data_IF_180261927499
#
_entry.id   IF_180261927499
#
_cell.length_a   1.000
_cell.length_b   1.000
_cell.length_c   1.000
_cell.angle_alpha   90.00
_cell.angle_beta   90.00
_cell.angle_gamma   90.00
#
_symmetry.space_group_name_H-M   'P 1'
#
loop_
_entity.id
_entity.type
_entity.pdbx_description
1 polymer ?
#
# COMPACT_ATOMS: atom_id res chain seq x y z
N UNK A 1 5.95 9.05 42.30
CA UNK A 1 7.06 7.51 42.19
C UNK A 1 6.75 6.63 41.21
N UNK A 2 6.04 6.63 40.43
CA UNK A 2 6.40 6.50 38.99
C UNK A 2 7.09 5.55 38.36
N UNK A 3 6.66 4.75 37.68
CA UNK A 3 7.10 3.34 37.30
C UNK A 3 8.29 3.12 36.50
N UNK A 4 9.10 4.21 36.49
CA UNK A 4 11.03 4.04 36.56
C UNK A 4 11.59 3.23 36.55
N UNK A 5 11.07 2.72 38.06
CA UNK A 5 12.07 1.43 38.17
C UNK A 5 12.06 -0.14 38.26
N UNK A 6 10.52 0.03 37.53
CA UNK A 6 10.11 -1.35 37.12
C UNK A 6 11.02 -2.08 35.88
N UNK A 7 11.38 -1.72 34.92
CA UNK A 7 11.95 -1.73 34.04
C UNK A 7 13.34 -2.64 34.10
N UNK A 8 14.16 -2.12 34.80
CA UNK A 8 15.56 -1.64 34.62
C UNK A 8 16.29 -1.03 34.24
N UNK A 9 16.25 -0.15 33.57
CA UNK A 9 16.63 0.54 32.82
C UNK A 9 17.31 2.15 33.68
N UNK A 10 18.58 1.94 33.10
CA UNK A 10 19.39 3.02 33.57
C UNK A 10 18.76 5.00 33.67
N UNK A 11 18.58 5.22 34.41
CA UNK A 11 17.91 6.82 34.72
C UNK A 11 18.65 7.73 34.59
N UNK A 12 18.80 8.82 33.57
CA UNK A 12 18.05 8.94 32.61
C UNK A 12 18.17 8.20 31.58
N UNK A 13 17.02 7.93 30.79
CA UNK A 13 16.97 7.10 29.92
C UNK A 13 17.65 8.03 28.69
N UNK A 14 18.64 7.17 27.98
CA UNK A 14 18.80 7.81 26.63
C UNK A 14 18.05 7.97 25.48
N UNK A 15 18.29 9.10 24.56
CA UNK A 15 16.68 9.55 24.04
C UNK A 15 16.22 8.24 22.97
N UNK A 16 16.94 7.77 22.18
CA UNK A 16 16.13 6.67 21.54
C UNK A 16 15.30 5.90 22.56
N UNK A 17 15.89 5.32 23.95
CA UNK A 17 14.80 4.97 24.89
C UNK A 17 13.61 5.75 24.74
N UNK A 18 13.62 6.98 25.26
CA UNK A 18 12.29 7.74 25.65
C UNK A 18 11.75 7.75 24.50
N UNK A 19 12.33 7.70 23.36
CA UNK A 19 11.31 7.94 21.80
C UNK A 19 10.42 6.40 21.80
N UNK A 20 11.16 5.50 22.29
CA UNK A 20 10.44 4.20 22.03
C UNK A 20 9.91 4.00 23.10
N UNK A 21 9.73 4.49 24.45
CA UNK A 21 8.74 4.94 25.54
C UNK A 21 7.05 5.55 25.31
N UNK A 22 7.83 6.69 24.24
CA UNK A 22 6.75 7.98 24.03
C UNK A 22 5.67 7.36 22.59
N UNK A 23 6.73 6.14 21.75
CA UNK A 23 5.82 5.84 20.73
C UNK A 23 4.24 5.17 21.08
N UNK A 24 3.41 5.54 20.06
CA UNK A 24 2.00 5.45 20.01
C UNK A 24 1.53 3.93 19.68
N UNK A 25 1.48 2.66 20.66
CA UNK A 25 1.31 1.37 19.85
C UNK A 25 -0.25 1.34 18.53
N UNK A 26 -0.63 0.32 18.22
CA UNK A 26 -1.41 -0.13 17.64
C UNK A 26 -2.82 0.09 18.49
N UNK A 27 -3.19 -0.61 19.60
CA UNK A 27 -4.16 -0.50 19.99
C UNK A 27 -4.33 0.56 20.92
N UNK A 28 -3.63 1.67 21.26
CA UNK A 28 -3.99 3.53 21.24
C UNK A 28 -4.71 3.53 20.30
N UNK A 29 -4.44 3.17 19.09
CA UNK A 29 -5.37 3.20 17.61
C UNK A 29 -6.55 2.80 17.73
N UNK A 30 -6.98 1.71 18.65
CA UNK A 30 -8.26 0.91 18.97
C UNK A 30 -8.13 -0.19 17.59
N UNK A 31 -6.77 -0.58 16.97
CA UNK A 31 -6.55 -1.95 16.00
C UNK A 31 -6.63 -3.35 17.17
N UNK A 32 -6.97 -3.73 16.95
CA UNK A 32 -7.13 -5.24 17.59
C UNK A 32 -5.87 -6.11 17.06
N UNK A 33 -5.18 -6.91 18.04
CA UNK A 33 -4.08 -7.43 17.48
C UNK A 33 -4.08 -8.71 16.07
N UNK A 34 -3.23 -8.83 15.42
CA UNK A 34 -3.21 -9.21 14.26
C UNK A 34 -4.25 -10.56 14.58
N UNK A 35 -3.82 -11.32 15.80
CA UNK A 35 -4.67 -12.65 15.55
C UNK A 35 -6.33 -12.74 16.16
N UNK A 36 -6.70 -11.56 16.60
CA UNK A 36 -7.69 -11.16 16.45
C UNK A 36 -8.44 -10.92 15.39
N UNK A 37 -7.56 -9.63 14.89
CA UNK A 37 -8.60 -9.17 13.33
C UNK A 37 -8.70 -10.70 13.06
N UNK A 38 -7.31 -11.79 12.46
CA UNK A 38 -7.46 -12.58 11.52
C UNK A 38 -8.72 -13.56 11.80
N UNK A 39 -8.97 -13.84 13.18
CA UNK A 39 -10.10 -14.37 13.62
C UNK A 39 -11.53 -13.85 13.31
N UNK A 40 -11.41 -12.32 13.64
CA UNK A 40 -12.89 -11.87 13.25
C UNK A 40 -13.22 -11.64 12.21
N UNK A 41 -11.90 -11.41 10.95
CA UNK A 41 -12.57 -11.87 9.65
C UNK A 41 -12.94 -12.95 9.19
N UNK A 42 -12.01 -14.03 9.48
CA UNK A 42 -12.74 -15.08 9.28
C UNK A 42 -14.10 -15.42 9.53
N UNK A 43 -14.34 -15.40 10.85
CA UNK A 43 -15.70 -15.32 11.49
C UNK A 43 -16.79 -14.58 10.50
N UNK A 44 -16.63 -13.25 10.27
CA UNK A 44 -17.76 -12.85 9.90
C UNK A 44 -17.41 -12.43 8.36
N UNK A 45 -16.67 -13.31 7.70
CA UNK A 45 -16.34 -13.41 6.21
C UNK A 45 -18.16 -13.51 5.29
N UNK A 46 -18.63 -14.43 5.45
CA UNK A 46 -19.75 -14.67 5.42
C UNK A 46 -20.85 -13.38 5.26
N UNK A 47 -21.11 -12.33 5.68
CA UNK A 47 -21.64 -11.41 6.06
C UNK A 47 -20.53 -9.45 6.08
N UNK A 48 -19.60 -9.34 5.08
CA UNK A 48 -18.69 -8.75 5.77
C UNK A 48 -19.48 -7.08 5.78
N UNK A 49 -20.59 -6.73 5.37
CA UNK A 49 -21.20 -4.87 5.33
C UNK A 49 -21.87 -5.09 6.60
N UNK A 50 -22.73 -6.11 7.51
CA UNK A 50 -23.71 -6.59 8.06
C UNK A 50 -22.74 -6.45 9.59
N UNK A 51 -21.77 -6.60 9.59
CA UNK A 51 -21.28 -7.06 10.64
C UNK A 51 -20.52 -5.66 11.67
N UNK A 52 -20.29 -5.06 12.47
CA UNK A 52 -19.85 -4.13 13.63
C UNK A 52 -18.10 -4.86 13.49
N UNK A 53 -17.37 -4.18 12.62
CA UNK A 53 -16.06 -4.36 12.82
C UNK A 53 -15.30 -3.85 13.96
N UNK A 54 -14.43 -4.25 15.04
CA UNK A 54 -13.64 -3.85 15.39
C UNK A 54 -13.17 -2.28 15.30
N UNK A 55 -12.13 -2.14 13.72
CA UNK A 55 -11.67 -1.67 13.21
C UNK A 55 -11.87 -1.71 11.82
N UNK A 56 -12.07 -0.37 11.12
CA UNK A 56 -11.85 -0.69 9.40
C UNK A 56 -10.95 -1.28 8.65
N UNK A 57 -9.60 -1.45 9.58
CA UNK A 57 -8.42 -2.12 8.87
C UNK A 57 -9.09 -3.80 8.54
N UNK A 58 -9.35 -4.11 9.95
CA UNK A 58 -10.35 -5.63 9.51
C UNK A 58 -10.87 -5.82 8.14
N UNK A 59 -11.83 -5.26 8.07
CA UNK A 59 -12.67 -5.53 7.24
C UNK A 59 -12.12 -5.29 5.94
N UNK A 60 -11.13 -4.04 5.73
CA UNK A 60 -10.16 -3.34 4.48
C UNK A 60 -9.45 -4.88 4.13
N UNK A 61 -8.67 -5.53 5.05
CA UNK A 61 -7.84 -6.27 5.03
C UNK A 61 -8.21 -7.84 4.61
N UNK A 62 -9.45 -8.06 5.24
CA UNK A 62 -10.39 -9.36 4.15
C UNK A 62 -10.64 -8.98 3.47
N UNK A 63 -11.22 -7.54 2.91
CA UNK A 63 -11.67 -7.81 1.20
C UNK A 63 -10.45 -7.48 0.73
N UNK A 64 -8.88 -7.42 0.86
CA UNK A 64 -7.84 -7.21 -0.07
C UNK A 64 -7.56 -8.66 -0.12
N UNK A 65 -7.73 -9.67 0.87
CA UNK A 65 -7.72 -11.36 1.03
C UNK A 65 -8.66 -11.92 -0.21
N UNK A 66 -9.75 -10.97 0.13
CA UNK A 66 -11.33 -11.70 -0.59
C UNK A 66 -12.05 -12.95 0.28
N UNK A 67 -13.33 -12.26 0.38
CA UNK A 67 -14.53 -12.56 1.35
C UNK A 67 -14.92 -14.02 0.91
N UNK A 68 -14.85 -14.32 -0.50
CA UNK A 68 -15.13 -15.47 -1.11
C UNK A 68 -14.15 -16.47 -0.92
N UNK A 69 -13.00 -15.94 -0.58
CA UNK A 69 -11.43 -17.49 -0.40
C UNK A 69 -11.76 -17.41 0.68
N UNK A 70 -12.37 -16.62 1.87
CA UNK A 70 -12.26 -16.97 3.24
C UNK A 70 -13.47 -17.42 3.56
N UNK A 71 -15.10 -17.93 2.52
CA UNK A 71 -15.91 -18.12 2.88
C UNK A 71 -15.63 -19.67 2.32
N UNK A 72 -15.44 -19.79 1.16
CA UNK A 72 -15.33 -21.05 0.48
C UNK A 72 -14.49 -21.80 0.48
N UNK A 73 -13.53 -21.71 1.53
CA UNK A 73 -11.80 -22.50 1.29
C UNK A 73 -12.08 -23.93 2.32
N UNK A 74 -12.40 -24.74 1.66
CA UNK A 74 -12.36 -26.14 2.56
C UNK A 74 -10.80 -27.08 2.67
N UNK A 75 -9.83 -26.51 1.44
CA UNK A 75 -8.56 -27.37 1.46
C UNK A 75 -7.76 -26.49 2.46
N UNK A 76 -7.41 -27.15 3.96
CA UNK A 76 -6.89 -27.47 4.72
C UNK A 76 -5.30 -26.34 4.50
N UNK A 77 -4.74 -27.05 3.44
CA UNK A 77 -3.14 -26.37 3.02
C UNK A 77 -3.48 -24.80 2.18
N UNK A 78 -4.84 -24.42 2.40
CA UNK A 78 -4.82 -22.89 1.29
C UNK A 78 -5.08 -21.56 3.15
N UNK A 79 -5.37 -22.45 3.44
CA UNK A 79 -5.36 -21.60 4.97
C UNK A 79 -3.96 -20.43 5.61
N UNK A 80 -2.85 -21.52 5.78
CA UNK A 80 -1.42 -20.75 6.15
C UNK A 80 -1.45 -19.64 4.81
N UNK A 81 -1.93 -19.81 3.55
CA UNK A 81 -1.53 -18.68 2.35
C UNK A 81 -2.49 -17.54 2.56
N UNK A 82 -3.84 -17.13 3.01
CA UNK A 82 -5.15 -17.02 3.03
C UNK A 82 -4.63 -15.51 4.46
N UNK A 83 -3.77 -16.74 5.29
CA UNK A 83 -3.63 -15.84 6.77
C UNK A 83 -2.20 -15.19 6.26
N UNK A 84 -1.27 -15.50 5.58
CA UNK A 84 -0.31 -14.91 5.35
C UNK A 84 -0.16 -13.89 5.18
N UNK A 85 -1.25 -13.72 3.54
CA UNK A 85 -1.89 -12.76 2.96
C UNK A 85 -2.90 -11.59 3.88
N UNK A 86 -3.38 -12.04 4.40
CA UNK A 86 -4.17 -11.01 5.77
C UNK A 86 -3.57 -10.23 6.69
N UNK A 87 -2.56 -10.98 7.12
CA UNK A 87 -1.37 -10.20 8.20
C UNK A 87 -0.68 -9.49 7.67
N UNK A 88 -0.21 -9.57 6.12
CA UNK A 88 0.84 -8.33 5.05
C UNK A 88 -0.24 -7.55 4.84
N UNK A 89 -1.72 -7.35 4.19
CA UNK A 89 -2.67 -6.56 4.23
C UNK A 89 -3.12 -5.67 5.39
N UNK A 90 -3.32 -6.66 6.74
CA UNK A 90 -3.77 -6.03 7.71
C UNK A 90 -2.07 -4.94 8.53
N UNK A 91 -1.09 -5.36 8.37
CA UNK A 91 -0.22 -4.70 8.77
C UNK A 91 0.57 -3.45 7.96
N UNK A 92 0.39 -3.66 6.63
CA UNK A 92 -0.06 -1.91 5.78
C UNK A 92 -0.86 -1.31 6.06
N UNK A 93 -2.00 -1.71 6.68
CA UNK A 93 -3.10 -0.83 6.62
C UNK A 93 -2.94 -0.68 8.32
N UNK A 94 -2.32 -1.18 9.03
CA UNK A 94 -1.84 -0.68 10.81
C UNK A 94 -0.69 0.31 10.58
N UNK A 95 0.28 0.15 9.66
CA UNK A 95 1.32 1.41 9.43
C UNK A 95 0.82 2.71 8.89
N UNK A 96 -0.29 2.45 7.95
CA UNK A 96 -0.69 3.63 7.40
C UNK A 96 -1.67 4.85 8.39
N UNK A 97 -2.40 4.00 9.27
CA UNK A 97 -2.95 4.85 10.38
C UNK A 97 -1.67 5.48 11.65
N UNK A 98 -0.68 4.46 11.80
CA UNK A 98 0.12 5.29 12.25
C UNK A 98 1.09 6.04 11.74
N UNK A 99 1.08 6.19 10.39
CA UNK A 99 1.49 7.94 9.78
C UNK A 99 0.49 9.05 9.64
N UNK A 100 -0.89 8.37 10.38
CA UNK A 100 -1.66 9.47 10.32
C UNK A 100 -2.52 9.52 9.21
N UNK A 101 -2.46 8.54 8.40
CA UNK A 101 -3.61 8.10 7.20
C UNK A 101 -5.01 7.92 7.83
N UNK A 102 -5.78 8.43 7.11
CA UNK A 102 -7.36 7.80 6.99
C UNK A 102 -7.69 6.74 6.07
N UNK A 103 -8.49 5.77 6.49
CA UNK A 103 -8.97 4.24 6.18
C UNK A 103 -10.14 4.82 5.33
N UNK A 104 -11.01 5.94 4.76
CA UNK A 104 -11.79 5.78 4.43
C UNK A 104 -12.13 5.55 2.60
N UNK A 105 -13.00 4.72 2.24
CA UNK A 105 -12.81 4.09 0.74
C UNK A 105 -12.61 5.37 0.09
N UNK A 106 -13.43 6.61 0.20
CA UNK A 106 -12.50 7.56 -0.93
C UNK A 106 -10.89 8.21 -1.25
N UNK A 107 -10.31 8.10 -0.30
CA UNK A 107 -8.50 7.84 -0.23
C UNK A 107 -8.41 6.52 -1.07
N UNK A 108 -8.94 5.43 -0.45
CA UNK A 108 -7.87 3.94 -0.40
C UNK A 108 -7.68 3.61 -2.42
N UNK A 109 -8.92 4.70 -3.00
CA UNK A 109 -9.18 4.51 -4.61
C UNK A 109 -7.94 5.57 -5.62
N UNK A 110 -7.33 6.56 -4.49
CA UNK A 110 -6.72 7.43 -4.71
C UNK A 110 -5.16 7.25 -5.11
N UNK A 111 -4.82 5.89 -4.00
CA UNK A 111 -3.74 5.48 -4.10
C UNK A 111 -3.10 4.64 -5.32
N UNK A 112 -2.05 4.82 -5.94
CA UNK A 112 -1.06 4.14 -7.31
C UNK A 112 -1.04 2.75 -6.98
N UNK A 113 -1.35 2.09 -5.94
CA UNK A 113 -1.19 0.59 -5.61
C UNK A 113 -1.67 -0.52 -6.67
N UNK A 114 -2.50 0.08 -7.44
CA UNK A 114 -3.39 -0.24 -8.51
C UNK A 114 -2.99 -0.72 -10.19
N UNK A 115 -1.81 0.02 -10.07
CA UNK A 115 -1.20 -0.51 -11.66
C UNK A 115 -0.94 -1.39 -12.08
N UNK A 116 -1.59 -2.02 -12.59
CA UNK A 116 -1.23 -3.38 -13.47
C UNK A 116 -0.11 -3.43 -14.22
N UNK A 117 0.49 -4.49 -14.36
CA UNK A 117 1.91 -4.70 -14.81
C UNK A 117 2.30 -4.10 -16.14
N UNK A 118 0.93 -4.42 -16.81
CA UNK A 118 0.64 -3.41 -18.25
C UNK A 118 1.05 -1.81 -18.49
N UNK A 119 0.42 -1.01 -17.44
CA UNK A 119 0.81 0.58 -17.11
C UNK A 119 1.98 0.40 -16.81
N UNK A 120 3.02 0.10 -15.53
CA UNK A 120 3.92 0.10 -15.53
C UNK A 120 5.17 0.08 -16.99
N UNK A 121 4.75 -1.23 -17.50
CA UNK A 121 5.35 -1.71 -18.62
C UNK A 121 5.44 -0.23 -19.66
N UNK A 122 4.10 -0.14 -19.86
CA UNK A 122 3.38 1.40 -20.78
C UNK A 122 4.26 2.56 -20.23
N UNK A 123 4.55 3.07 -19.36
CA UNK A 123 5.30 3.65 -18.63
C UNK A 123 6.40 3.81 -18.44
N UNK A 124 7.26 3.11 -18.55
CA UNK A 124 8.87 2.70 -18.68
C UNK A 124 8.94 2.48 -20.04
N UNK A 125 7.98 2.03 -20.72
CA UNK A 125 8.25 2.24 -22.50
C UNK A 125 8.28 4.00 -22.45
N UNK A 126 7.07 4.52 -22.12
CA UNK A 126 7.22 6.04 -22.51
C UNK A 126 8.27 7.02 -22.13
N UNK A 127 8.75 6.39 -20.75
CA UNK A 127 10.16 7.12 -20.48
C UNK A 127 11.54 6.58 -21.18
N UNK A 128 11.49 5.49 -21.77
CA UNK A 128 12.79 5.02 -22.54
C UNK A 128 12.57 6.12 -23.92
N UNK A 129 10.97 6.05 -24.38
CA UNK A 129 11.22 6.97 -25.88
C UNK A 129 11.30 8.29 -25.36
N UNK A 130 10.88 9.34 -24.84
CA UNK A 130 11.40 10.30 -24.00
C UNK A 130 12.58 10.38 -23.93
N UNK A 131 13.26 9.64 -23.48
CA UNK A 131 14.89 9.34 -23.18
C UNK A 131 15.48 9.90 -24.91
N UNK A 132 14.96 8.58 -25.75
CA UNK A 132 15.19 8.82 -26.95
C UNK A 132 15.20 10.05 -27.79
N UNK A 133 13.66 10.93 -27.32
CA UNK A 133 13.67 11.72 -28.13
C UNK A 133 14.74 13.47 -27.53
N UNK A 134 14.76 13.21 -25.77
CA UNK A 134 15.97 14.01 -25.99
C UNK A 134 16.95 13.96 -26.23
N UNK A 135 17.73 12.57 -26.58
CA UNK A 135 19.15 12.41 -27.23
C UNK A 135 18.98 12.75 -28.70
N UNK A 136 17.94 12.28 -29.07
CA UNK A 136 17.97 12.53 -30.60
C UNK A 136 17.64 14.90 -31.34
N UNK A 137 17.38 15.07 -29.94
CA UNK A 137 17.22 16.85 -29.60
C UNK A 137 15.84 16.94 -30.40
N UNK A 138 14.66 16.50 -30.26
CA UNK A 138 13.84 16.75 -30.94
C UNK A 138 12.77 17.23 -30.35
N UNK A 139 11.99 17.77 -30.38
CA UNK A 139 10.86 18.86 -29.82
C UNK A 139 9.56 17.81 -29.46
N UNK A 140 9.28 17.89 -28.25
CA UNK A 140 8.42 17.52 -27.14
C UNK A 140 6.82 17.66 -28.55
N UNK A 141 6.67 19.14 -29.25
CA UNK A 141 5.75 18.65 -30.08
C UNK A 141 6.72 20.21 -31.23
N UNK A 142 6.01 19.20 -32.86
CA UNK A 142 6.53 19.90 -34.01
C UNK A 142 5.18 20.41 -34.39
N UNK A 143 5.35 21.48 -35.21
CA UNK A 143 3.87 22.10 -36.12
C UNK A 143 4.45 21.27 -37.60
N UNK A 144 3.56 21.22 -38.70
CA UNK A 144 3.42 20.53 -39.88
C UNK A 144 4.60 20.92 -40.44
N UNK A 145 5.15 22.44 -40.48
CA UNK A 145 6.59 22.83 -41.21
C UNK A 145 7.78 22.59 -40.59
N UNK A 146 8.09 22.02 -39.09
CA UNK A 146 9.11 21.88 -38.51
C UNK A 146 9.24 19.94 -39.10
N UNK A 147 7.89 19.29 -39.24
CA UNK A 147 8.05 18.27 -39.20
C UNK A 147 8.73 17.92 -40.72
N UNK A 148 8.16 18.80 -41.63
CA UNK A 148 8.31 18.79 -43.20
C UNK A 148 10.03 18.95 -43.44
N UNK A 149 10.62 20.13 -42.52
CA UNK A 149 11.77 20.18 -42.77
C UNK A 149 12.81 18.80 -42.30
N UNK A 150 12.17 18.22 -41.00
CA UNK A 150 13.29 16.98 -40.38
C UNK A 150 13.04 16.20 -41.23
N UNK A 151 11.88 16.06 -41.62
CA UNK A 151 11.76 14.66 -43.14
C UNK A 151 12.84 14.77 -43.99
N UNK A 152 12.88 16.42 -44.97
CA UNK A 152 13.77 16.99 -46.33
C UNK A 152 15.40 16.99 -45.93
N UNK A 153 15.57 17.09 -44.68
CA UNK A 153 16.95 17.13 -43.67
C UNK A 153 17.00 15.58 -43.75
N UNK A 154 16.37 14.66 -43.09
CA UNK A 154 16.58 13.23 -43.21
C UNK A 154 16.88 12.30 -44.49
N UNK A 155 16.14 13.13 -45.71
CA UNK A 155 16.14 12.60 -46.82
C UNK A 155 17.22 13.23 -47.72
N UNK A 156 18.17 13.59 -47.39
CA UNK A 156 19.57 14.05 -47.82
C UNK A 156 19.16 14.85 -49.03
N UNK A 157 18.16 15.90 -49.16
CA UNK A 157 17.74 16.52 -50.49
C UNK A 157 17.42 18.25 -49.86
N UNK A 158 18.89 18.67 -49.54
CA UNK A 158 18.75 20.38 -49.42
C UNK A 158 18.75 20.88 -50.57
#
# INVERSE_FOLDING_TARGET
>A
MSELKRAGSTWPPTIPVLVSMLAPTPEDFGMPATGEAWREALAHAHEPRRHRWSHEAVRLAGNAVGWWDLTHTTAQSQWPRLEKRFVREYQALVNRVMAGEDLTPRQLLEHDGHRSQAELAERAGQERADRLVDDAGLPHRMNADQGLRSLRAALGRG
#
